data_IF_874729999803
#
_entry.id   IF_874729999803
#
_cell.length_a   1.000
_cell.length_b   1.000
_cell.length_c   1.000
_cell.angle_alpha   90.00
_cell.angle_beta   90.00
_cell.angle_gamma   90.00
#
_symmetry.space_group_name_H-M   'P 1'
#
loop_
_entity.id
_entity.type
_entity.pdbx_description
1 polymer ?
#
# COMPACT_ATOMS: atom_id res chain seq x y z
N UNK A 1 -17.90 3.11 9.38
CA UNK A 1 -19.06 2.27 8.73
C UNK A 1 -18.21 2.09 7.46
N UNK A 2 -18.01 1.15 6.73
CA UNK A 2 -17.17 1.06 5.13
C UNK A 2 -18.48 1.21 4.00
N UNK A 3 -19.68 0.86 4.22
CA UNK A 3 -20.94 0.88 3.24
C UNK A 3 -20.84 2.81 3.36
N UNK A 4 -20.91 3.87 4.24
CA UNK A 4 -20.87 5.03 3.94
C UNK A 4 -19.64 5.42 3.53
N UNK A 5 -18.39 4.76 3.77
CA UNK A 5 -17.08 5.41 2.83
C UNK A 5 -17.18 5.02 1.45
N UNK A 6 -17.80 3.93 1.27
CA UNK A 6 -17.95 3.19 -0.28
C UNK A 6 -18.89 4.22 -1.20
N UNK A 7 -19.83 5.09 -0.54
CA UNK A 7 -20.76 5.46 -1.31
C UNK A 7 -20.31 6.53 -1.64
N UNK A 8 -19.75 7.66 -0.29
CA UNK A 8 -18.70 8.57 -0.71
C UNK A 8 -18.17 8.83 -1.99
N UNK A 9 -17.26 8.07 -1.93
CA UNK A 9 -15.69 7.59 -2.99
C UNK A 9 -16.99 7.19 -4.19
N UNK A 10 -17.87 6.58 -4.19
CA UNK A 10 -18.59 6.15 -5.61
C UNK A 10 -19.12 7.48 -6.15
N UNK A 11 -19.45 8.40 -5.35
CA UNK A 11 -20.22 9.85 -5.46
C UNK A 11 -19.04 10.74 -6.39
N UNK A 12 -17.93 10.88 -6.04
CA UNK A 12 -17.10 11.34 -5.85
C UNK A 12 -16.36 11.06 -7.20
N UNK A 13 -16.17 9.80 -7.56
CA UNK A 13 -16.08 9.05 -9.15
C UNK A 13 -16.99 9.01 -10.10
N UNK A 14 -18.19 9.53 -9.40
CA UNK A 14 -19.02 9.48 -10.52
C UNK A 14 -19.24 11.20 -11.21
N UNK A 15 -18.59 12.22 -10.20
CA UNK A 15 -18.26 13.44 -10.54
C UNK A 15 -17.55 13.83 -11.36
N UNK A 16 -16.06 13.22 -10.59
CA UNK A 16 -14.40 12.58 -11.58
C UNK A 16 -13.92 11.76 -11.06
N UNK A 17 -13.58 10.70 -12.49
CA UNK A 17 -13.43 9.39 -12.21
C UNK A 17 -12.04 9.21 -12.11
N UNK A 18 -11.15 10.51 -12.15
CA UNK A 18 -9.73 10.54 -11.93
C UNK A 18 -9.54 10.76 -10.41
N UNK A 19 -10.63 11.18 -9.63
CA UNK A 19 -10.47 11.65 -8.10
C UNK A 19 -9.33 10.90 -7.64
N UNK A 20 -7.83 10.77 -7.24
CA UNK A 20 -7.06 10.10 -7.00
C UNK A 20 -7.12 9.82 -5.71
N UNK A 21 -7.47 10.34 -4.70
CA UNK A 21 -7.94 10.37 -3.01
C UNK A 21 -9.38 9.45 -3.23
N UNK A 22 -9.95 9.59 -4.30
CA UNK A 22 -11.41 8.52 -3.90
C UNK A 22 -10.91 7.11 -4.60
N UNK A 23 -10.27 7.08 -5.94
CA UNK A 23 -9.58 5.74 -6.17
C UNK A 23 -8.85 4.93 -5.04
N UNK A 24 -7.90 5.73 -4.29
CA UNK A 24 -6.94 5.36 -3.04
C UNK A 24 -7.88 4.65 -2.15
N UNK A 25 -8.90 5.69 -1.78
CA UNK A 25 -9.88 5.34 -0.65
C UNK A 25 -10.88 4.07 -0.80
N UNK A 26 -11.53 3.85 -2.04
CA UNK A 26 -12.46 3.26 -2.38
C UNK A 26 -11.37 1.51 -1.99
N UNK A 27 -10.49 2.06 -3.32
CA UNK A 27 -9.35 0.59 -2.66
C UNK A 27 -8.89 0.12 -1.83
N UNK A 28 -8.62 1.07 -0.61
CA UNK A 28 -8.50 0.62 0.74
C UNK A 28 -9.19 -0.23 1.44
N UNK A 29 -10.62 0.77 1.19
CA UNK A 29 -12.03 -0.09 1.46
C UNK A 29 -12.18 -1.49 0.94
N UNK A 30 -12.14 -1.40 -0.29
CA UNK A 30 -11.92 -3.02 -0.82
C UNK A 30 -10.55 -4.10 -0.28
N UNK A 31 -9.75 -3.68 0.26
CA UNK A 31 -8.89 -4.02 0.75
C UNK A 31 -9.26 -4.73 1.92
N UNK A 32 -9.49 -3.87 2.98
CA UNK A 32 -10.14 -4.25 3.92
C UNK A 32 -11.36 -5.40 4.44
N UNK A 33 -12.06 -5.11 3.21
CA UNK A 33 -13.06 -5.78 2.60
C UNK A 33 -12.53 -7.57 2.39
N UNK A 34 -11.33 -7.34 2.16
CA UNK A 34 -10.66 -8.88 1.48
C UNK A 34 -11.72 -8.61 0.07
N UNK A 35 -11.99 -7.78 -1.14
CA UNK A 35 -12.47 -7.69 -2.01
C UNK A 35 -11.28 -7.38 -2.74
N UNK A 36 -9.99 -8.59 -2.97
CA UNK A 36 -8.51 -8.24 -3.54
C UNK A 36 -8.92 -7.86 -5.03
N UNK A 37 -9.72 -8.32 -5.93
CA UNK A 37 -9.70 -8.39 -7.01
C UNK A 37 -10.21 -7.07 -7.19
N UNK A 38 -11.02 -6.31 -6.66
CA UNK A 38 -11.38 -5.12 -7.28
C UNK A 38 -10.50 -4.13 -6.26
N UNK A 39 -9.67 -4.72 -5.57
CA UNK A 39 -8.34 -3.12 -5.00
C UNK A 39 -7.54 -3.27 -6.02
N UNK A 40 -6.45 -4.25 -6.57
CA UNK A 40 -6.05 -4.48 -7.56
C UNK A 40 -6.57 -4.25 -9.00
N UNK A 41 -7.68 -3.90 -9.08
CA UNK A 41 -7.80 -3.35 -10.21
C UNK A 41 -8.13 -1.80 -10.33
N UNK A 42 -8.31 -1.97 -9.06
CA UNK A 42 -8.68 -0.09 -8.48
C UNK A 42 -7.17 0.44 -8.75
N UNK A 43 -6.04 -0.02 -7.78
CA UNK A 43 -4.85 0.28 -7.74
C UNK A 43 -4.07 0.46 -8.83
N UNK A 44 -4.19 -0.32 -9.58
CA UNK A 44 -3.66 -0.56 -11.12
C UNK A 44 -3.90 0.44 -12.10
N UNK A 45 -5.52 0.40 -11.61
CA UNK A 45 -5.88 2.14 -12.75
C UNK A 45 -5.39 3.03 -12.06
N UNK A 46 -5.27 3.37 -11.16
CA UNK A 46 -4.43 4.72 -10.24
C UNK A 46 -3.66 5.09 -10.37
N UNK A 47 -2.73 3.78 -10.22
CA UNK A 47 -0.85 3.48 -10.55
C UNK A 47 -1.00 4.20 -11.91
N UNK A 48 -1.66 3.58 -12.80
CA UNK A 48 -1.48 3.89 -14.46
C UNK A 48 -1.85 5.09 -14.63
N UNK A 49 -2.81 6.12 -13.99
CA UNK A 49 -2.98 7.08 -14.32
C UNK A 49 -2.00 8.19 -13.98
N UNK A 50 -1.68 7.93 -12.53
CA UNK A 50 -0.19 8.49 -12.09
C UNK A 50 0.65 8.82 -13.12
N UNK A 51 1.54 7.74 -12.95
CA UNK A 51 2.41 7.13 -14.27
C UNK A 51 1.85 8.24 -15.44
N UNK A 52 1.02 8.32 -16.10
CA UNK A 52 0.56 8.81 -17.31
C UNK A 52 0.57 10.40 -17.32
N UNK A 53 0.35 10.68 -15.87
CA UNK A 53 -0.31 12.49 -16.00
C UNK A 53 0.01 13.20 -15.23
N UNK A 54 1.57 12.54 -14.14
CA UNK A 54 2.08 13.03 -13.00
C UNK A 54 2.62 14.08 -13.58
N UNK A 55 2.73 15.37 -13.41
CA UNK A 55 3.66 16.29 -13.04
C UNK A 55 4.60 16.09 -12.55
N UNK A 56 5.78 16.59 -12.38
CA UNK A 56 7.49 16.33 -11.72
C UNK A 56 7.37 17.38 -10.37
N UNK A 57 6.29 18.37 -10.89
CA UNK A 57 6.20 19.57 -9.22
C UNK A 57 4.98 19.15 -8.63
N UNK A 58 4.15 18.27 -9.12
CA UNK A 58 3.11 17.49 -8.10
C UNK A 58 3.68 16.63 -6.71
N UNK A 59 3.99 17.30 -5.68
CA UNK A 59 4.60 17.00 -4.72
C UNK A 59 3.12 15.71 -4.46
N UNK A 60 1.82 16.39 -3.96
CA UNK A 60 1.22 15.38 -3.68
C UNK A 60 0.40 14.41 -4.15
N UNK A 61 0.69 14.53 -5.63
CA UNK A 61 0.47 13.20 -6.49
C UNK A 61 1.42 12.19 -6.66
N UNK A 62 2.76 12.44 -6.36
CA UNK A 62 4.29 11.68 -6.43
C UNK A 62 3.99 10.68 -5.24
N UNK A 63 3.40 11.46 -3.67
CA UNK A 63 2.89 10.82 -2.72
C UNK A 63 1.99 9.84 -2.89
N UNK A 64 0.98 10.27 -3.73
CA UNK A 64 -0.01 9.12 -3.60
C UNK A 64 0.70 8.14 -4.45
N UNK A 65 1.47 8.26 -5.65
CA UNK A 65 1.81 7.19 -6.98
C UNK A 65 1.95 6.04 -5.62
N UNK A 66 3.10 6.57 -4.71
CA UNK A 66 4.46 5.98 -4.10
C UNK A 66 3.32 5.17 -3.04
N UNK A 67 2.43 6.15 -2.53
CA UNK A 67 1.69 5.36 -1.89
C UNK A 67 0.54 3.89 -2.46
N UNK A 68 0.28 4.22 -3.49
CA UNK A 68 -0.68 3.05 -4.07
C UNK A 68 0.42 1.55 -4.68
N UNK A 69 1.44 2.16 -5.05
CA UNK A 69 2.11 0.96 -4.95
C UNK A 69 2.56 0.43 -3.82
N UNK A 70 2.59 1.31 -2.37
CA UNK A 70 2.59 0.67 -1.59
C UNK A 70 1.74 -0.28 -0.71
N UNK A 71 0.24 0.53 -1.40
CA UNK A 71 -1.04 -0.74 -0.76
C UNK A 71 -0.85 -1.19 -1.47
N UNK A 72 -0.72 -1.84 -3.22
CA UNK A 72 -0.98 -2.77 -3.91
C UNK A 72 -0.39 -3.91 -3.79
N UNK A 73 1.25 -3.79 -2.98
CA UNK A 73 2.41 -4.48 -2.51
C UNK A 73 1.88 -4.91 -1.18
N UNK A 74 1.11 -4.48 -0.43
CA UNK A 74 0.45 -5.22 0.86
C UNK A 74 -0.89 -5.75 0.47
N UNK A 75 -1.40 -5.79 -0.45
CA UNK A 75 -2.35 -6.80 -1.17
C UNK A 75 -1.30 -8.18 -1.91
N UNK A 76 -0.87 -7.65 -2.39
CA UNK A 76 0.05 -9.05 -3.08
C UNK A 76 0.56 -10.20 -1.82
N UNK A 77 1.05 -8.92 -1.29
CA UNK A 77 1.92 -9.46 0.42
C UNK A 77 0.76 -10.29 1.00
N UNK A 78 -0.61 -10.18 1.43
CA UNK A 78 -1.50 -10.46 2.30
C UNK A 78 -1.88 -11.57 0.86
N UNK A 79 -1.93 -11.85 0.16
CA UNK A 79 -2.54 -12.67 -1.05
C UNK A 79 -1.44 -13.48 -1.44
N UNK A 80 -0.14 -13.54 -1.04
CA UNK A 80 0.78 -15.05 -1.00
C UNK A 80 1.64 -14.18 -2.18
N UNK A 81 1.30 -13.10 -2.77
CA UNK A 81 1.74 -12.59 -4.56
C UNK A 81 3.44 -12.23 -4.24
N UNK A 82 4.09 -12.58 -3.42
CA UNK A 82 5.45 -11.63 -2.92
C UNK A 82 6.64 -11.24 -4.01
N UNK A 83 6.39 -11.90 -5.24
CA UNK A 83 7.29 -11.35 -6.15
C UNK A 83 6.67 -10.05 -6.62
N UNK A 84 5.42 -9.87 -6.60
CA UNK A 84 4.52 -9.10 -7.29
C UNK A 84 4.56 -7.77 -5.66
N UNK A 85 4.86 -8.54 -4.78
CA UNK A 85 4.76 -7.47 -3.57
C UNK A 85 5.55 -6.72 -3.49
N UNK A 86 6.92 -7.38 -3.72
CA UNK A 86 8.55 -6.75 -3.59
C UNK A 86 8.96 -6.33 -5.00
N UNK A 87 8.11 -6.31 -5.73
CA UNK A 87 8.40 -4.83 -7.00
C UNK A 87 7.68 -4.27 -6.44
N UNK A 88 6.30 -3.60 -6.51
CA UNK A 88 5.51 -2.72 -5.68
C UNK A 88 6.29 -2.33 -4.43
N UNK A 89 6.61 -3.03 -4.05
CA UNK A 89 7.49 -2.07 -2.75
C UNK A 89 8.73 -1.47 -3.17
N UNK A 90 9.74 -1.98 -3.94
CA UNK A 90 10.47 -1.44 -4.44
C UNK A 90 10.29 -0.14 -5.51
N UNK A 91 9.47 -0.07 -6.43
CA UNK A 91 8.78 1.17 -6.67
C UNK A 91 8.63 2.24 -5.84
N UNK A 92 7.46 1.80 -4.98
CA UNK A 92 7.16 3.17 -3.87
C UNK A 92 8.46 3.82 -3.11
N UNK A 93 9.47 3.10 -2.93
CA UNK A 93 10.50 3.69 -2.14
C UNK A 93 11.58 4.33 -3.48
N UNK A 94 11.25 4.06 -4.80
CA UNK A 94 12.17 4.80 -5.88
C UNK A 94 11.27 5.92 -6.16
N UNK A 95 9.92 6.11 -5.80
CA UNK A 95 9.13 6.92 -6.14
C UNK A 95 9.13 8.40 -5.09
N UNK A 96 8.74 7.77 -4.00
CA UNK A 96 9.12 8.53 -2.45
C UNK A 96 9.14 7.94 -1.28
N UNK A 97 10.47 7.79 -1.13
CA UNK A 97 10.80 6.67 0.13
C UNK A 97 10.62 7.70 1.37
N UNK A 98 10.37 9.01 1.92
CA UNK A 98 9.88 9.69 2.67
C UNK A 98 8.87 9.68 2.98
N UNK A 99 7.84 9.65 1.74
CA UNK A 99 5.99 9.02 1.95
C UNK A 99 5.67 8.02 2.48
N UNK A 100 6.17 6.95 1.95
CA UNK A 100 6.60 5.56 2.30
C UNK A 100 7.20 4.92 3.65
N UNK A 101 8.11 5.55 3.81
CA UNK A 101 8.45 4.86 5.20
C UNK A 101 8.16 5.55 6.42
N UNK A 102 8.00 6.60 6.16
CA UNK A 102 7.23 7.59 7.34
C UNK A 102 8.79 8.11 8.03
N UNK A 103 8.14 9.10 8.87
CA UNK A 103 9.34 10.43 9.50
C UNK A 103 10.22 9.23 9.92
N UNK A 104 12.28 10.23 9.51
CA UNK A 104 12.92 9.44 9.99
C UNK A 104 13.14 8.99 11.48
N UNK A 105 14.48 8.62 11.65
CA UNK A 105 15.35 8.42 13.12
C UNK A 105 15.20 9.21 13.87
N UNK A 106 15.07 10.54 13.15
CA UNK A 106 15.28 11.86 14.19
C UNK A 106 13.75 12.42 14.54
N UNK A 107 12.67 12.11 13.70
CA UNK A 107 11.35 12.27 14.21
C UNK A 107 10.94 11.32 15.44
N UNK A 108 11.69 9.80 15.34
CA UNK A 108 11.08 8.85 16.14
C UNK A 108 11.66 9.53 17.11
N UNK A 109 13.12 9.82 17.46
CA UNK A 109 13.48 10.00 18.86
C UNK A 109 12.85 11.42 19.33
N UNK A 110 12.33 12.31 18.31
CA UNK A 110 11.63 13.47 19.35
C UNK A 110 10.20 12.84 19.37
N UNK A 111 9.88 12.16 19.09
CA UNK A 111 7.89 11.73 18.87
C UNK A 111 7.75 10.27 19.69
N UNK A 112 8.83 9.66 20.30
CA UNK A 112 8.97 8.40 20.89
C UNK A 112 8.23 7.35 20.37
N UNK A 113 7.59 7.15 19.10
CA UNK A 113 6.87 6.13 18.49
C UNK A 113 7.52 5.00 17.95
N UNK A 114 6.84 3.67 18.49
CA UNK A 114 7.18 2.36 18.47
C UNK A 114 7.33 2.36 16.96
N UNK A 115 8.59 1.38 16.49
CA UNK A 115 9.08 0.92 15.69
C UNK A 115 7.88 0.20 14.23
N UNK A 116 7.32 0.61 13.43
CA UNK A 116 6.20 -0.08 12.50
C UNK A 116 7.18 -1.09 12.11
N UNK A 117 6.94 -1.90 11.01
CA UNK A 117 7.49 -2.47 9.87
C UNK A 117 7.52 -1.53 9.03
N UNK A 118 8.39 -1.13 8.03
CA UNK A 118 8.45 -0.13 7.35
C UNK A 118 8.04 -1.23 5.96
N UNK A 119 7.71 0.06 4.87
CA UNK A 119 7.92 -0.74 3.19
C UNK A 119 8.87 -1.21 3.31
N UNK A 120 10.46 -0.47 3.57
CA UNK A 120 11.76 -1.12 3.35
C UNK A 120 11.90 -2.19 3.81
N UNK A 121 11.62 -2.16 5.03
CA UNK A 121 12.00 -3.47 5.54
C UNK A 121 11.09 -4.71 5.72
N UNK A 122 9.86 -4.89 4.81
CA UNK A 122 9.67 -5.73 4.67
C UNK A 122 9.77 -5.82 3.18
N UNK A 123 10.84 -5.41 2.07
CA UNK A 123 11.11 -5.52 1.20
C UNK A 123 12.22 -6.07 1.08
N UNK A 124 13.09 -6.00 2.36
CA UNK A 124 14.15 -6.26 2.36
C UNK A 124 14.12 -8.11 3.21
N UNK A 125 12.92 -8.04 3.23
CA UNK A 125 12.79 -9.39 3.77
C UNK A 125 12.28 -10.34 2.61
N UNK A 126 11.33 -9.82 2.09
CA UNK A 126 10.74 -10.57 0.83
C UNK A 126 11.98 -11.09 0.52
N UNK A 127 12.88 -9.79 -0.68
CA UNK A 127 13.85 -10.25 -1.11
C UNK A 127 15.04 -11.55 -0.71
N UNK A 128 14.89 -11.28 0.61
CA UNK A 128 15.57 -12.57 1.44
C UNK A 128 15.39 -13.71 1.34
N UNK A 129 13.86 -13.90 1.60
CA UNK A 129 13.11 -15.15 1.93
C UNK A 129 13.00 -15.61 0.52
N UNK A 130 12.88 -14.90 -0.94
CA UNK A 130 12.89 -15.35 -2.29
C UNK A 130 14.10 -15.68 -2.42
N UNK A 131 15.07 -15.39 -2.30
CA UNK A 131 16.66 -15.95 -2.83
C UNK A 131 16.57 -17.53 -1.92
N UNK A 132 16.07 -18.00 -1.08
CA UNK A 132 15.94 -19.01 -0.50
C UNK A 132 15.69 -20.33 -1.40
N UNK A 133 15.75 -21.42 -1.25
CA UNK A 133 15.16 -22.77 -1.47
C UNK A 133 13.54 -21.92 -1.29
N UNK A 134 12.42 -23.02 -1.94
CA UNK A 134 11.05 -22.80 -1.47
C UNK A 134 10.33 -23.23 0.04
N UNK A 135 11.31 -24.69 0.33
CA UNK A 135 11.04 -25.27 1.21
C UNK A 135 11.68 -24.65 2.64
N UNK A 136 12.62 -23.75 2.51
CA UNK A 136 13.14 -23.14 3.44
C UNK A 136 12.35 -21.56 3.46
N UNK A 137 11.85 -21.13 2.35
CA UNK A 137 11.65 -19.86 3.09
C UNK A 137 10.33 -19.71 4.22
N UNK A 138 10.10 -18.56 4.86
CA UNK A 138 9.28 -18.05 5.82
C UNK A 138 8.73 -16.83 5.27
N UNK A 139 7.66 -16.96 4.64
CA UNK A 139 6.77 -15.70 3.98
C UNK A 139 5.82 -15.08 4.61
N UNK A 140 4.92 -15.80 5.81
CA UNK A 140 4.23 -15.60 6.49
C UNK A 140 4.28 -16.46 7.87
N UNK A 141 3.47 -15.93 9.01
CA UNK A 141 3.66 -16.26 10.35
C UNK A 141 1.79 -15.92 10.61
N UNK A 142 1.21 -16.72 10.22
CA UNK A 142 -0.23 -16.50 10.54
C UNK A 142 -0.82 -15.92 11.58
N UNK A 143 -0.19 -16.48 12.81
CA UNK A 143 -0.53 -15.66 14.26
C UNK A 143 -0.39 -14.44 14.54
N UNK A 144 1.15 -14.19 13.78
CA UNK A 144 1.42 -12.76 13.40
C UNK A 144 1.00 -11.67 13.00
N UNK A 145 0.43 -12.06 11.82
CA UNK A 145 -0.01 -11.88 10.62
C UNK A 145 -1.83 -11.47 11.18
N UNK A 146 -2.37 -12.24 12.08
CA UNK A 146 -3.38 -12.02 12.64
C UNK A 146 -3.11 -11.12 13.84
N UNK A 147 -2.43 -10.67 14.29
CA UNK A 147 -2.50 -9.57 15.35
C UNK A 147 -2.15 -8.31 14.54
N UNK A 148 -1.69 -8.02 13.36
CA UNK A 148 -1.95 -7.17 12.68
C UNK A 148 -3.43 -6.57 12.75
N UNK A 149 -3.51 -5.65 13.68
CA UNK A 149 -4.95 -5.17 13.81
C UNK A 149 -5.08 -4.63 12.19
N UNK A 150 -6.23 -5.22 11.34
CA UNK A 150 -7.20 -4.30 10.80
C UNK A 150 -7.90 -3.59 11.56
N UNK A 151 -7.83 -2.40 10.80
CA UNK A 151 -8.66 -0.99 11.58
C UNK A 151 -10.19 -1.31 11.73
N UNK A 152 -10.85 -2.04 12.72
CA UNK A 152 -12.15 -1.53 12.89
C UNK A 152 -12.49 -0.87 13.25
N UNK A 153 -13.04 0.07 12.61
CA UNK A 153 -13.79 1.50 13.05
C UNK A 153 -15.35 0.72 14.24
N UNK A 154 -15.04 1.53 15.24
CA UNK A 154 -16.26 1.42 15.71
C UNK A 154 -17.46 2.22 15.68
#
# INVERSE_FOLDING_TARGET
NYEAAMERFNEALAAEPNHRGALMGRALVFLQTKRYVDAEAEFTYLITFLRDNLEPDDITGIAVHAGAHTNRGILYDRTGRYEKALADYIEALKIDEGAVDGPGLVDKIIYGTPRPATVRQRALYLKRQLALPENERVLRIPEKDAEQRMYKPY
#
